data_IF_047428276165
#
_entry.id   IF_047428276165
#
_cell.length_a   1.000
_cell.length_b   1.000
_cell.length_c   1.000
_cell.angle_alpha   90.00
_cell.angle_beta   90.00
_cell.angle_gamma   90.00
#
_symmetry.space_group_name_H-M   'P 1'
#
loop_
_entity.id
_entity.type
_entity.pdbx_description
1 polymer ?
#
# COMPACT_ATOMS: atom_id res chain seq x y z
N UNK A 1 -23.73 -6.18 -18.84
CA UNK A 1 -22.42 -6.99 -18.95
C UNK A 1 -21.07 -7.21 -17.53
N UNK A 2 -21.31 -8.41 -16.77
CA UNK A 2 -20.47 -8.29 -15.76
C UNK A 2 -19.26 -8.72 -16.00
N UNK A 3 -18.37 -7.87 -15.31
CA UNK A 3 -16.92 -7.92 -15.43
C UNK A 3 -16.57 -9.44 -14.97
N UNK A 4 -16.32 -10.49 -15.14
CA UNK A 4 -15.67 -12.06 -14.66
C UNK A 4 -14.60 -11.43 -13.76
N UNK A 5 -14.56 -11.62 -12.73
CA UNK A 5 -13.76 -11.90 -11.65
C UNK A 5 -12.58 -13.37 -12.71
N UNK A 6 -11.31 -13.25 -13.00
CA UNK A 6 -10.59 -14.26 -13.22
C UNK A 6 -9.89 -15.20 -12.03
N UNK A 7 -10.13 -16.21 -12.54
CA UNK A 7 -10.07 -17.52 -11.71
C UNK A 7 -8.79 -17.65 -10.39
N UNK A 8 -8.94 -16.58 -10.11
CA UNK A 8 -7.62 -16.84 -9.54
C UNK A 8 -7.40 -15.75 -7.93
N UNK A 9 -8.38 -15.43 -7.37
CA UNK A 9 -8.67 -15.04 -6.44
C UNK A 9 -8.78 -16.15 -4.82
N UNK A 10 -8.55 -15.87 -4.05
CA UNK A 10 -8.58 -16.75 -3.00
C UNK A 10 -8.89 -15.93 -1.48
N UNK A 11 -10.22 -15.84 -0.71
CA UNK A 11 -10.34 -15.45 0.65
C UNK A 11 -9.51 -16.34 1.09
N UNK A 12 -9.35 -15.85 2.67
CA UNK A 12 -8.61 -16.65 4.04
C UNK A 12 -9.03 -15.80 5.15
N UNK A 13 -9.90 -15.39 5.32
CA UNK A 13 -10.40 -14.91 6.28
C UNK A 13 -12.33 -15.00 6.93
N UNK A 14 -12.26 -15.30 8.12
CA UNK A 14 -13.56 -15.21 8.46
C UNK A 14 -13.78 -14.06 9.03
N UNK A 15 -15.55 -13.58 9.13
CA UNK A 15 -16.01 -12.16 9.75
C UNK A 15 -14.97 -11.10 10.27
N UNK A 16 -14.03 -11.50 10.87
CA UNK A 16 -13.71 -10.60 12.41
C UNK A 16 -12.47 -9.43 11.71
N UNK A 17 -11.97 -9.73 10.61
CA UNK A 17 -11.08 -8.82 10.33
C UNK A 17 -11.56 -7.91 9.19
N UNK A 18 -12.21 -6.25 10.06
CA UNK A 18 -12.78 -5.54 9.39
C UNK A 18 -11.92 -3.75 9.94
N UNK A 19 -10.60 -3.58 10.05
CA UNK A 19 -9.79 -2.82 9.85
C UNK A 19 -8.16 -3.44 9.92
N UNK A 20 -7.60 -3.52 9.07
CA UNK A 20 -6.28 -4.57 9.32
C UNK A 20 -5.23 -3.81 8.35
N UNK A 21 -4.02 -3.35 9.02
CA UNK A 21 -2.91 -3.53 7.78
C UNK A 21 -2.29 -4.43 7.56
N UNK A 22 -2.19 -4.72 6.65
CA UNK A 22 -1.61 -6.20 5.71
C UNK A 22 -0.08 -5.72 5.22
N UNK A 23 0.91 -6.84 5.69
CA UNK A 23 2.38 -6.70 5.64
C UNK A 23 2.40 -7.99 4.95
N UNK A 24 2.95 -8.75 4.00
CA UNK A 24 3.77 -9.59 3.43
C UNK A 24 4.95 -9.94 4.39
N UNK A 25 5.04 -10.77 4.99
CA UNK A 25 6.16 -11.48 5.96
C UNK A 25 7.58 -11.02 5.22
N UNK A 26 9.06 -11.25 6.13
CA UNK A 26 9.70 -11.02 5.53
C UNK A 26 10.27 -12.06 4.64
N UNK A 27 9.61 -13.38 4.79
CA UNK A 27 10.21 -14.53 3.77
C UNK A 27 8.80 -14.96 2.73
N UNK A 28 7.86 -14.16 2.93
CA UNK A 28 7.13 -14.18 1.75
C UNK A 28 6.09 -15.13 1.96
N UNK A 29 6.45 -16.04 2.91
CA UNK A 29 5.56 -17.25 3.29
C UNK A 29 3.88 -16.92 3.67
N UNK A 30 3.83 -15.71 4.42
CA UNK A 30 2.80 -15.61 5.28
C UNK A 30 2.02 -13.56 5.24
N UNK A 31 1.29 -13.87 5.45
CA UNK A 31 0.49 -12.36 6.04
C UNK A 31 0.07 -12.08 6.95
N UNK A 32 0.85 -10.73 7.48
CA UNK A 32 1.23 -10.24 8.83
C UNK A 32 -0.42 -9.35 8.53
N UNK A 33 -1.56 -9.50 9.81
CA UNK A 33 -2.52 -9.22 9.97
C UNK A 33 -2.49 -8.12 11.08
N UNK A 34 -2.85 -7.30 11.26
CA UNK A 34 -3.06 -6.02 12.86
C UNK A 34 -4.19 -5.90 12.41
N UNK A 35 -5.31 -6.74 14.09
CA UNK A 35 -6.97 -6.44 14.07
C UNK A 35 -6.64 -5.02 14.53
N UNK A 36 -7.95 -4.84 14.83
CA UNK A 36 -8.50 -3.84 15.24
C UNK A 36 -7.93 -2.89 17.09
N UNK A 37 -7.27 -4.36 17.60
CA UNK A 37 -7.09 -4.74 18.65
C UNK A 37 -5.50 -4.35 19.07
N UNK A 38 -4.77 -4.12 17.61
CA UNK A 38 -3.24 -4.35 17.40
C UNK A 38 -3.31 -5.91 17.45
N UNK A 39 -3.96 -6.92 17.58
CA UNK A 39 -3.09 -8.15 17.88
C UNK A 39 -2.45 -9.00 16.32
N UNK A 40 -1.32 -9.19 16.34
CA UNK A 40 -1.03 -9.81 15.36
C UNK A 40 -1.43 -11.37 14.61
N UNK A 41 -1.73 -11.32 13.71
CA UNK A 41 -2.48 -12.90 13.28
C UNK A 41 -1.49 -13.32 11.75
N UNK A 42 -0.59 -14.05 11.88
CA UNK A 42 -0.66 -14.44 10.80
C UNK A 42 -0.58 -15.77 10.08
N UNK A 43 -0.66 -15.27 9.30
CA UNK A 43 -1.07 -16.37 8.05
C UNK A 43 -0.60 -16.94 6.90
N UNK A 44 0.23 -18.49 7.09
CA UNK A 44 0.85 -18.90 6.47
C UNK A 44 -0.01 -19.45 4.85
N UNK A 45 1.25 -18.97 3.75
CA UNK A 45 0.41 -18.84 2.50
C UNK A 45 1.41 -19.81 1.47
N UNK A 46 2.57 -20.41 2.00
CA UNK A 46 3.03 -21.26 0.73
C UNK A 46 4.33 -21.61 2.22
N UNK A 47 5.07 -22.52 1.37
CA UNK A 47 6.19 -23.06 2.27
C UNK A 47 7.50 -22.80 1.99
N UNK A 48 7.63 -22.14 0.95
CA UNK A 48 9.19 -21.54 0.19
C UNK A 48 9.40 -20.30 0.62
N UNK A 49 10.66 -20.05 1.00
CA UNK A 49 12.03 -19.08 1.64
C UNK A 49 12.08 -17.83 0.55
N UNK A 50 11.66 -16.44 0.70
CA UNK A 50 12.42 -15.14 -0.27
C UNK A 50 12.90 -14.55 0.82
N UNK A 51 14.75 -14.02 1.14
CA UNK A 51 14.96 -13.51 2.22
C UNK A 51 14.56 -11.38 1.42
N UNK A 52 14.64 -10.91 2.98
CA UNK A 52 14.25 -9.76 3.22
C UNK A 52 15.54 -9.14 4.29
N UNK A 53 15.85 -7.96 4.45
CA UNK A 53 17.15 -7.87 5.18
C UNK A 53 16.52 -7.01 6.69
N UNK A 54 17.22 -6.80 7.61
CA UNK A 54 16.89 -6.90 9.06
C UNK A 54 16.48 -5.85 9.26
N UNK A 55 16.84 -4.63 8.89
CA UNK A 55 16.72 -3.27 9.57
C UNK A 55 15.33 -2.54 10.00
N UNK A 56 15.53 -2.40 11.35
CA UNK A 56 13.97 -1.22 11.52
C UNK A 56 14.06 0.28 10.75
N UNK A 57 12.72 0.47 10.96
CA UNK A 57 12.42 1.83 10.44
C UNK A 57 13.37 3.14 10.18
N UNK A 58 13.63 3.95 9.18
CA UNK A 58 14.58 5.05 8.49
C UNK A 58 13.49 6.06 7.66
N UNK A 59 11.94 6.23 8.45
CA UNK A 59 10.96 6.91 8.31
C UNK A 59 10.30 6.90 9.31
N UNK A 60 9.97 7.78 9.68
CA UNK A 60 8.56 8.39 10.71
C UNK A 60 8.13 9.54 10.65
N UNK A 61 7.12 9.45 11.25
CA UNK A 61 6.26 10.43 11.20
C UNK A 61 6.33 11.75 12.62
N UNK A 62 6.53 12.97 12.49
CA UNK A 62 7.05 13.95 13.61
C UNK A 62 5.96 15.39 13.83
N UNK A 63 5.37 15.66 14.40
CA UNK A 63 4.74 17.01 14.42
C UNK A 63 3.84 16.98 13.19
N UNK A 64 3.16 15.96 12.23
CA UNK A 64 2.68 16.00 11.67
C UNK A 64 3.67 16.35 10.39
N UNK A 65 5.09 16.01 9.95
CA UNK A 65 5.72 16.17 9.39
C UNK A 65 6.49 14.64 8.91
N UNK A 66 7.14 14.19 7.62
CA UNK A 66 7.40 13.08 7.67
C UNK A 66 8.85 13.01 7.40
N UNK A 67 9.83 12.46 8.30
CA UNK A 67 11.34 12.60 8.41
C UNK A 67 11.99 11.15 8.16
N UNK A 68 12.84 11.18 7.41
CA UNK A 68 13.72 9.81 6.95
C UNK A 68 15.07 10.17 7.66
N UNK A 69 15.82 9.34 8.37
CA UNK A 69 16.85 9.48 9.12
C UNK A 69 17.97 8.24 8.17
N UNK A 70 19.07 8.67 8.26
CA UNK A 70 20.23 7.75 7.75
C UNK A 70 21.25 7.08 8.55
N UNK A 71 22.22 5.71 8.38
CA UNK A 71 22.59 4.86 9.05
C UNK A 71 22.86 5.74 10.43
N UNK A 72 23.46 7.05 10.26
CA UNK A 72 24.43 7.84 10.95
C UNK A 72 23.21 8.84 12.41
N UNK A 73 21.96 8.20 11.80
CA UNK A 73 20.94 9.62 12.82
C UNK A 73 20.86 10.76 12.51
N UNK A 74 21.67 11.00 11.40
CA UNK A 74 20.93 12.03 10.61
C UNK A 74 19.59 12.18 10.11
N UNK A 75 18.70 13.05 10.77
CA UNK A 75 17.17 12.70 9.94
C UNK A 75 16.98 14.35 9.48
N UNK A 76 16.47 13.91 8.46
CA UNK A 76 15.81 15.12 7.41
C UNK A 76 14.27 15.38 7.40
N UNK A 77 13.60 16.17 7.05
CA UNK A 77 12.33 16.37 6.56
C UNK A 77 12.19 15.80 5.20
N UNK A 78 11.31 14.86 4.96
CA UNK A 78 11.07 14.50 3.66
C UNK A 78 9.42 15.25 2.85
N UNK A 79 8.67 15.63 4.04
CA UNK A 79 7.41 16.05 3.35
C UNK A 79 7.74 17.61 3.18
N UNK A 80 6.88 18.52 2.46
CA UNK A 80 6.02 19.61 2.19
C UNK A 80 5.69 20.45 3.26
N UNK A 81 4.83 21.43 3.64
CA UNK A 81 4.09 22.32 4.85
C UNK A 81 3.10 22.31 4.41
N UNK A 82 2.77 21.81 3.39
CA UNK A 82 0.71 22.12 2.73
C UNK A 82 0.14 21.50 3.21
N UNK A 83 0.11 20.15 4.60
CA UNK A 83 -0.60 19.51 4.97
C UNK A 83 -0.12 19.27 6.60
N UNK A 84 -0.74 18.82 7.26
CA UNK A 84 -0.51 17.28 8.43
C UNK A 84 -0.23 15.61 7.53
N UNK A 85 0.73 15.38 7.51
CA UNK A 85 1.06 13.90 6.92
C UNK A 85 1.18 13.09 7.82
N UNK A 86 0.87 11.71 7.53
CA UNK A 86 1.06 10.23 8.50
C UNK A 86 1.25 9.59 7.66
N UNK A 87 0.96 8.45 8.31
CA UNK A 87 1.52 6.83 7.66
C UNK A 87 2.62 6.27 6.62
N UNK A 88 4.11 7.06 6.80
CA UNK A 88 5.28 7.17 6.09
C UNK A 88 5.35 5.45 5.94
N UNK A 89 5.70 5.36 4.37
CA UNK A 89 6.41 3.79 3.93
C UNK A 89 7.73 4.28 2.91
N UNK A 90 8.72 3.44 3.38
CA UNK A 90 9.72 3.56 2.74
C UNK A 90 9.57 2.67 1.74
N UNK A 91 10.40 3.17 0.61
CA UNK A 91 10.09 1.96 -0.92
C UNK A 91 11.16 1.20 -0.18
N UNK A 92 11.23 -0.37 -0.86
CA UNK A 92 12.24 -1.44 -0.90
C UNK A 92 13.82 -1.03 -0.99
N UNK A 93 14.09 -0.52 -1.87
CA UNK A 93 15.28 0.44 -2.61
C UNK A 93 16.02 1.72 -1.59
N UNK A 94 14.73 1.97 -0.92
CA UNK A 94 15.72 3.03 0.75
C UNK A 94 15.54 4.17 -0.12
N UNK A 95 15.30 4.52 -1.24
CA UNK A 95 15.10 5.81 -2.14
C UNK A 95 14.07 6.56 -2.45
N UNK A 96 12.59 6.29 -2.01
CA UNK A 96 11.48 7.12 -1.59
C UNK A 96 10.82 6.75 -0.61
N UNK A 97 10.03 7.85 -0.21
CA UNK A 97 8.81 7.59 0.39
C UNK A 97 7.25 8.02 0.07
N UNK A 98 6.37 6.60 0.17
CA UNK A 98 5.37 7.25 0.32
C UNK A 98 4.67 7.42 1.34
N UNK A 99 3.71 8.74 1.59
CA UNK A 99 3.20 9.39 2.85
C UNK A 99 1.77 9.96 2.26
N UNK A 100 1.01 10.20 3.35
CA UNK A 100 -0.17 10.72 3.37
C UNK A 100 -0.42 11.78 4.28
N UNK A 101 -1.54 12.73 3.00
CA UNK A 101 -1.76 14.02 3.78
C UNK A 101 -3.11 14.00 3.81
N UNK A 102 -3.39 14.94 4.87
CA UNK A 102 -4.66 14.87 5.95
C UNK A 102 -5.96 15.00 4.67
N UNK A 103 -5.66 16.09 3.99
CA UNK A 103 -6.50 17.07 3.51
C UNK A 103 -6.06 16.66 2.16
N UNK A 104 -4.62 16.26 1.32
CA UNK A 104 -4.28 16.53 0.28
C UNK A 104 -4.11 15.01 -0.81
N UNK A 105 -4.20 14.19 0.40
CA UNK A 105 -3.80 12.42 -0.54
C UNK A 105 -2.36 12.39 -0.14
N UNK A 106 -2.18 11.44 -0.89
CA UNK A 106 -1.05 10.50 -0.97
C UNK A 106 -0.02 11.48 -1.94
N UNK A 107 1.35 11.02 -1.43
CA UNK A 107 2.49 11.65 -2.15
C UNK A 107 3.95 10.86 -2.16
N UNK A 108 4.48 10.83 -2.82
CA UNK A 108 5.97 9.78 -3.08
C UNK A 108 6.97 11.09 -3.37
N UNK A 109 8.25 11.05 -2.52
CA UNK A 109 8.79 11.76 -2.24
C UNK A 109 10.01 11.29 -2.35
N UNK A 110 11.33 11.64 -2.67
CA UNK A 110 12.74 10.98 -2.38
C UNK A 110 13.07 11.82 -1.28
N UNK A 111 14.03 10.48 -0.47
CA UNK A 111 14.18 10.78 0.87
C UNK A 111 15.38 11.70 1.55
N UNK A 112 15.83 12.27 0.33
CA UNK A 112 16.62 13.71 0.45
C UNK A 112 15.72 15.33 -0.02
N UNK A 113 14.34 15.15 0.07
CA UNK A 113 13.16 15.82 -0.05
C UNK A 113 13.17 16.72 -1.36
N UNK A 114 14.14 16.38 -2.31
CA UNK A 114 13.79 17.40 -3.67
C UNK A 114 13.42 17.24 -4.58
N UNK A 115 12.67 15.41 -4.71
CA UNK A 115 11.50 15.63 -5.47
C UNK A 115 10.42 14.95 -4.71
N UNK A 116 9.09 15.71 -5.22
CA UNK A 116 7.85 15.13 -4.59
C UNK A 116 7.11 15.28 -5.32
N UNK A 117 6.27 13.76 -5.92
CA UNK A 117 4.64 14.21 -6.89
C UNK A 117 4.04 13.78 -6.05
N UNK A 118 2.82 14.72 -6.10
CA UNK A 118 1.16 14.06 -5.17
C UNK A 118 0.31 12.97 -6.20
N UNK A 119 0.36 12.30 -5.62
CA UNK A 119 -0.95 11.04 -6.55
C UNK A 119 -2.79 11.80 -6.42
N UNK A 120 -2.67 12.15 -5.45
CA UNK A 120 -4.12 13.10 -5.40
C UNK A 120 -4.61 12.40 -4.45
N UNK A 121 -6.00 11.70 -4.53
CA UNK A 121 -6.76 11.26 -3.60
C UNK A 121 -5.96 9.65 -3.94
N UNK A 122 -6.42 9.28 -2.54
CA UNK A 122 -5.86 7.74 -2.36
C UNK A 122 -5.64 7.47 -0.79
N UNK A 123 -5.73 6.04 0.09
CA UNK A 123 -4.86 5.59 1.12
C UNK A 123 -4.57 4.23 0.99
N UNK A 124 -3.74 3.85 1.98
CA UNK A 124 -3.46 2.66 2.62
C UNK A 124 -2.27 1.90 0.70
N UNK A 125 -1.26 3.18 1.09
CA UNK A 125 -0.15 2.53 -0.24
C UNK A 125 0.78 1.63 -0.07
N UNK A 126 1.14 0.46 -0.69
CA UNK A 126 1.79 -0.88 -0.96
C UNK A 126 2.66 -0.39 -2.01
N UNK A 127 3.95 -0.16 -1.66
CA UNK A 127 5.39 -0.30 -2.68
C UNK A 127 5.08 -1.44 -3.44
N UNK A 128 5.45 -1.11 -5.07
CA UNK A 128 5.90 -2.61 -5.55
C UNK A 128 7.66 -3.03 -5.40
N UNK A 129 7.89 -4.66 -5.34
CA UNK A 129 8.90 -4.28 -4.52
C UNK A 129 10.24 -4.26 -5.40
N UNK A 130 10.33 -3.36 -6.69
CA UNK A 130 11.38 -2.72 -7.72
C UNK A 130 10.88 -1.51 -7.56
N UNK A 131 10.93 -0.43 -6.00
CA UNK A 131 10.68 0.68 -6.40
C UNK A 131 10.06 1.45 -6.86
N UNK A 132 9.18 0.87 -8.18
CA UNK A 132 9.11 1.61 -9.73
C UNK A 132 7.71 2.03 -9.55
N UNK A 133 6.68 1.77 -8.64
CA UNK A 133 5.26 2.18 -8.45
C UNK A 133 4.84 2.23 -6.84
N UNK A 134 3.54 1.82 -6.75
CA UNK A 134 2.72 2.17 -5.22
C UNK A 134 1.21 1.61 -6.17
N UNK A 135 0.81 0.86 -5.26
CA UNK A 135 -0.84 0.00 -5.31
C UNK A 135 -1.73 0.55 -4.26
N UNK A 136 -2.82 1.57 -4.17
CA UNK A 136 -3.06 2.15 -3.03
C UNK A 136 -4.99 2.16 -3.45
N UNK A 137 -5.28 2.89 -2.42
CA UNK A 137 -6.77 2.46 -2.58
C UNK A 137 -7.29 3.96 -3.15
N UNK A 138 -8.95 4.06 -3.25
CA UNK A 138 -9.27 5.36 -3.70
C UNK A 138 -10.70 4.80 -3.01
N UNK A 139 -10.95 5.41 -1.49
CA UNK A 139 -12.60 4.96 -1.07
C UNK A 139 -13.69 5.89 -2.42
N UNK A 140 -14.83 5.55 -2.61
CA UNK A 140 -15.92 6.13 -3.16
C UNK A 140 -16.82 6.59 -2.00
N UNK A 141 -16.72 7.95 -1.63
CA UNK A 141 -17.93 8.21 -0.20
C UNK A 141 -19.23 8.73 -1.06
N UNK A 142 -20.53 8.61 -0.85
CA UNK A 142 -21.71 8.83 -0.90
C UNK A 142 -22.32 10.27 0.02
N UNK A 143 -21.04 10.67 1.20
CA UNK A 143 -20.99 11.48 2.21
C UNK A 143 -20.92 11.30 3.94
N UNK A 144 -21.79 10.01 3.43
CA UNK A 144 -21.96 9.60 5.21
C UNK A 144 -21.08 8.21 5.28
N UNK A 145 -20.89 7.53 4.10
CA UNK A 145 -20.33 6.01 4.30
C UNK A 145 -19.54 6.22 2.81
N UNK A 146 -18.52 4.96 3.06
CA UNK A 146 -17.93 4.78 2.13
C UNK A 146 -18.85 3.62 1.30
N UNK A 147 -18.82 3.59 -0.09
CA UNK A 147 -20.25 2.86 -0.66
C UNK A 147 -19.36 1.88 -1.90
N UNK A 148 -18.22 2.88 -2.42
CA UNK A 148 -17.19 1.77 -3.31
C UNK A 148 -15.51 1.64 -2.68
N UNK A 149 -15.02 1.15 -3.48
CA UNK A 149 -13.61 1.66 -3.08
C UNK A 149 -12.55 0.88 -4.27
N UNK A 150 -11.62 1.40 -4.97
CA UNK A 150 -11.19 0.53 -6.18
C UNK A 150 -9.56 0.69 -5.71
N UNK A 151 -8.86 -0.69 -6.00
CA UNK A 151 -7.57 -0.65 -6.38
C UNK A 151 -6.96 0.49 -7.46
N UNK A 152 -5.25 1.04 -7.12
CA UNK A 152 -4.95 1.87 -7.94
C UNK A 152 -3.91 1.55 -8.29
N UNK A 153 -3.23 1.39 -9.50
CA UNK A 153 -1.53 1.74 -9.24
C UNK A 153 -0.95 3.56 -9.66
N UNK A 154 -0.22 3.02 -8.95
CA UNK A 154 0.61 4.75 -9.66
C UNK A 154 2.35 4.37 -9.85
N UNK A 155 2.65 4.95 -11.03
CA UNK A 155 3.80 4.99 -11.27
C UNK A 155 4.66 5.93 -10.21
N UNK A 156 5.86 5.63 -10.17
CA UNK A 156 6.60 6.40 -9.04
C UNK A 156 7.24 7.89 -9.81
N UNK A 157 7.52 7.76 -11.07
CA UNK A 157 7.76 8.71 -12.04
C UNK A 157 6.62 9.91 -12.37
N UNK A 158 5.44 9.36 -12.21
CA UNK A 158 4.29 10.42 -12.20
C UNK A 158 3.53 9.62 -13.83
N UNK A 159 4.04 9.33 -14.23
CA UNK A 159 3.58 9.29 -15.89
C UNK A 159 2.42 8.28 -15.95
N UNK A 160 2.14 7.25 -14.76
CA UNK A 160 0.98 6.36 -15.17
C UNK A 160 -0.12 6.47 -13.97
N UNK A 161 -1.04 6.19 -14.11
CA UNK A 161 -2.33 5.98 -12.83
C UNK A 161 -3.12 5.15 -13.24
N UNK A 162 -3.25 3.92 -13.09
CA UNK A 162 -4.47 2.86 -13.69
C UNK A 162 -5.24 2.59 -12.48
N UNK A 163 -6.76 2.68 -12.74
CA UNK A 163 -7.28 1.37 -11.66
C UNK A 163 -7.38 -0.12 -11.91
N UNK A 164 -7.14 -0.65 -11.38
CA UNK A 164 -6.79 -2.04 -11.11
C UNK A 164 -7.35 -3.00 -11.25
N UNK A 165 -8.72 -2.21 -10.33
CA UNK A 165 -10.06 -4.10 -10.04
C UNK A 165 -11.17 -3.27 -10.64
N UNK A 166 -11.86 -2.03 -10.71
CA UNK A 166 -13.27 -1.11 -11.67
C UNK A 166 -13.99 -2.09 -11.05
N UNK A 167 -14.11 -2.50 -9.66
CA UNK A 167 -15.13 -3.58 -9.59
C UNK A 167 -16.83 -2.55 -9.04
N UNK A 168 -17.47 -2.64 -9.40
CA UNK A 168 -18.58 -1.95 -8.80
C UNK A 168 -19.43 -2.31 -7.73
N UNK A 169 -19.66 -1.40 -6.79
CA UNK A 169 -20.40 -2.23 -5.36
C UNK A 169 -19.33 -2.55 -4.47
N UNK A 170 -17.95 -2.74 -4.70
CA UNK A 170 -17.59 -3.57 -3.34
C UNK A 170 -16.55 -2.29 -3.17
N UNK A 171 -15.76 -2.26 -2.15
CA UNK A 171 -14.83 -1.51 -1.42
C UNK A 171 -13.59 -2.50 -1.42
N UNK A 172 -12.77 -2.51 -2.21
CA UNK A 172 -11.52 -3.23 -2.19
C UNK A 172 -10.92 -1.75 -1.66
N UNK A 173 -9.91 -2.19 -0.57
CA UNK A 173 -8.51 -1.43 0.25
C UNK A 173 -7.86 -2.74 1.10
N UNK A 174 -6.63 -1.56 1.21
CA UNK A 174 -5.36 -1.88 2.00
C UNK A 174 -4.73 -2.63 1.36
N UNK A 175 -4.30 -2.77 0.31
CA UNK A 175 -3.17 -3.48 -0.81
C UNK A 175 -2.08 -3.85 -0.14
N UNK A 176 -1.58 -5.14 -0.32
CA UNK A 176 0.20 -5.58 -0.31
C UNK A 176 0.55 -6.56 -1.39
N UNK A 177 1.49 -5.79 -2.13
CA UNK A 177 2.39 -6.72 -2.94
C UNK A 177 2.75 -7.70 -2.58
N UNK A 178 3.53 -8.95 -2.87
CA UNK A 178 4.10 -9.92 -2.37
C UNK A 178 5.46 -9.65 -2.43
N UNK A 179 6.48 -9.56 -2.00
CA UNK A 179 8.01 -9.47 -2.38
C UNK A 179 8.54 -9.95 -3.74
N UNK A 180 8.00 -10.96 -4.26
CA UNK A 180 8.25 -11.76 -5.70
C UNK A 180 7.52 -10.67 -7.02
N UNK A 181 6.86 -9.89 -6.40
CA UNK A 181 5.83 -8.89 -7.39
C UNK A 181 4.52 -10.12 -8.12
N UNK A 182 4.33 -11.44 -7.93
CA UNK A 182 3.66 -11.95 -8.23
C UNK A 182 2.08 -12.08 -7.74
N UNK A 183 1.92 -11.51 -6.90
CA UNK A 183 0.95 -11.17 -5.74
C UNK A 183 0.53 -10.14 -5.30
N UNK A 184 -1.21 -10.34 -5.18
CA UNK A 184 -1.50 -9.02 -4.03
C UNK A 184 -2.35 -9.79 -3.74
N UNK A 185 -2.21 -9.08 -2.01
CA UNK A 185 -3.95 -9.60 -0.73
C UNK A 185 -4.16 -8.13 -0.73
N UNK A 186 -5.81 -8.15 -0.56
CA UNK A 186 -6.27 -7.03 -0.20
C UNK A 186 -7.49 -7.30 0.46
N UNK A 187 -8.09 -6.22 1.22
CA UNK A 187 -9.56 -6.46 1.68
C UNK A 187 -10.77 -6.40 0.68
N UNK A 188 -11.55 -7.15 0.66
CA UNK A 188 -12.61 -6.98 -0.20
C UNK A 188 -14.12 -7.33 0.37
N UNK A 189 -15.24 -6.85 0.56
CA UNK A 189 -16.34 -7.50 0.93
C UNK A 189 -16.36 -7.80 2.32
N UNK A 190 -15.33 -7.39 2.79
CA UNK A 190 -14.89 -7.79 4.61
C UNK A 190 -14.15 -8.76 5.03
N UNK A 191 -13.90 -9.16 3.71
CA UNK A 191 -13.11 -10.67 3.94
C UNK A 191 -11.33 -10.22 3.33
N UNK A 192 -10.61 -10.70 3.51
CA UNK A 192 -9.07 -10.57 2.36
C UNK A 192 -8.94 -11.83 1.98
N UNK A 193 -8.56 -11.14 0.68
CA UNK A 193 -8.27 -11.78 -0.69
C UNK A 193 -6.73 -11.92 -1.17
N UNK A 194 -6.47 -12.95 -1.88
CA UNK A 194 -5.09 -12.88 -2.23
C UNK A 194 -5.30 -13.58 -3.76
N UNK A 195 -4.68 -12.44 -4.82
CA UNK A 195 -5.20 -12.77 -6.26
C UNK A 195 -3.73 -12.51 -6.65
N UNK A 196 -3.51 -12.87 -7.97
CA UNK A 196 -2.48 -12.45 -9.20
C UNK A 196 -2.43 -11.28 -8.79
N UNK A 197 -0.72 -11.02 -8.80
CA UNK A 197 -0.55 -9.47 -9.71
C UNK A 197 -0.53 -9.30 -10.57
N UNK A 198 -0.73 -8.58 -11.38
CA UNK A 198 -0.21 -8.14 -13.03
C UNK A 198 -0.35 -7.00 -13.03
N UNK A 199 0.93 -6.44 -13.51
CA UNK A 199 1.39 -4.97 -13.51
C UNK A 199 0.34 -4.55 -14.52
N UNK A 200 -0.42 -3.43 -14.98
CA UNK A 200 -0.92 -2.94 -15.74
C UNK A 200 0.28 -2.33 -17.01
N UNK A 201 -0.29 -2.99 -18.39
CA UNK A 201 0.41 -2.59 -19.23
C UNK A 201 0.88 -0.94 -19.63
N UNK A 202 1.61 -0.36 -19.63
CA UNK A 202 1.44 1.05 -20.55
C UNK A 202 1.07 1.15 -21.81
N UNK A 203 -0.75 1.61 -21.47
CA UNK A 203 -1.41 1.57 -22.67
C UNK A 203 -0.52 2.89 -23.67
N UNK A 204 0.14 2.49 -24.93
CA UNK A 204 0.57 2.96 -25.93
C UNK A 204 -0.45 4.33 -26.23
#
# INVERSE_FOLDING_TARGET
>A
MTGQFSSQEREISEDWLNTADFEWSRDGMSIVVRDRDARTVEVLLTGEKYPKPERPRRVYERDGQIYWENEEGDAQRVSGNQDRFADPVLSPDETLVVYRGRETGLYISSVDGKRTISLGEGEHPAWLPDSSGVVYDIPVSDGSNIVDGDLWFASVDGTERTNITNTPGIIESHPAVSPDGERIAFIAGGAVYIGKFVRPKTQP
#
